data_IF_707834939026
#
_entry.id   IF_707834939026
#
_cell.length_a   1.000
_cell.length_b   1.000
_cell.length_c   1.000
_cell.angle_alpha   90.00
_cell.angle_beta   90.00
_cell.angle_gamma   90.00
#
_symmetry.space_group_name_H-M   'P 1'
#
loop_
_entity.id
_entity.type
_entity.pdbx_description
1 polymer ?
#
# COMPACT_ATOMS: atom_id res chain seq x y z
N UNK A 1 2.71 -30.73 -30.72
CA UNK A 1 2.04 -30.98 -29.52
C UNK A 1 2.89 -29.97 -28.69
N UNK A 2 4.46 -30.38 -28.56
CA UNK A 2 5.16 -29.42 -26.85
C UNK A 2 5.06 -28.42 -27.35
N UNK A 3 5.14 -27.23 -28.81
CA UNK A 3 5.06 -26.00 -28.94
C UNK A 3 3.45 -25.49 -28.23
N UNK A 4 2.22 -25.96 -28.37
CA UNK A 4 1.43 -25.37 -27.54
C UNK A 4 0.99 -25.59 -25.99
N UNK A 5 1.78 -26.36 -25.16
CA UNK A 5 2.18 -26.92 -23.80
C UNK A 5 2.86 -25.61 -23.80
N UNK A 6 3.49 -25.04 -24.12
CA UNK A 6 4.59 -23.85 -24.00
C UNK A 6 4.28 -22.72 -23.96
N UNK A 7 3.18 -22.32 -24.61
CA UNK A 7 2.39 -20.71 -25.01
C UNK A 7 1.24 -21.32 -23.72
N UNK A 8 0.74 -21.81 -23.38
CA UNK A 8 -0.47 -22.39 -22.61
C UNK A 8 0.59 -21.96 -20.91
N UNK A 9 1.58 -22.54 -20.65
CA UNK A 9 2.40 -22.36 -19.32
C UNK A 9 2.69 -20.29 -19.45
N UNK A 10 2.80 -19.95 -20.26
CA UNK A 10 3.43 -18.39 -20.04
C UNK A 10 1.96 -17.67 -20.25
N UNK A 11 0.82 -18.24 -20.95
CA UNK A 11 -0.32 -17.48 -20.43
C UNK A 11 -0.86 -17.71 -18.82
N UNK A 12 -0.80 -18.54 -18.20
CA UNK A 12 -1.07 -18.66 -16.78
C UNK A 12 -0.20 -17.93 -15.89
N UNK A 13 1.18 -17.69 -16.24
CA UNK A 13 1.75 -16.98 -15.05
C UNK A 13 1.61 -15.49 -15.11
N UNK A 14 1.34 -15.12 -16.46
CA UNK A 14 0.34 -13.97 -16.55
C UNK A 14 -0.66 -13.24 -16.14
N UNK A 15 -1.66 -14.57 -15.88
CA UNK A 15 -2.78 -13.92 -15.19
C UNK A 15 -2.45 -13.65 -13.30
N UNK A 16 -1.02 -14.71 -13.18
CA UNK A 16 -0.90 -14.05 -11.77
C UNK A 16 -0.50 -13.11 -11.39
N UNK A 17 0.21 -11.92 -12.28
CA UNK A 17 0.87 -11.01 -11.95
C UNK A 17 -0.17 -9.68 -12.32
N UNK A 18 -1.55 -9.54 -11.97
CA UNK A 18 -2.18 -8.84 -11.51
C UNK A 18 -1.87 -8.23 -10.04
N UNK A 19 -1.13 -7.80 -9.81
CA UNK A 19 -0.77 -6.65 -8.66
C UNK A 19 -2.02 -6.16 -8.22
N UNK A 20 -2.91 -6.88 -6.95
CA UNK A 20 -3.91 -5.69 -6.95
C UNK A 20 -3.15 -4.25 -6.22
N UNK A 21 -3.44 -3.42 -7.11
CA UNK A 21 -2.93 -2.07 -7.17
C UNK A 21 -3.35 -1.23 -5.69
N UNK A 22 -3.18 -2.25 -4.36
CA UNK A 22 -3.93 -1.16 -3.05
C UNK A 22 -2.29 -0.87 -2.68
N UNK A 23 -2.24 0.45 -2.56
CA UNK A 23 -1.58 1.54 -1.84
C UNK A 23 -1.60 1.43 -0.25
N UNK A 24 -0.43 0.97 0.30
CA UNK A 24 -0.40 1.06 1.58
C UNK A 24 -1.05 1.77 2.29
N UNK A 25 -2.15 1.57 3.68
CA UNK A 25 -3.11 1.70 4.04
C UNK A 25 -4.00 2.49 3.53
N UNK A 26 -4.08 2.19 1.80
CA UNK A 26 -5.48 2.87 1.21
C UNK A 26 -7.11 2.15 1.76
N UNK A 27 -6.87 0.99 2.34
CA UNK A 27 -7.79 0.58 3.37
C UNK A 27 -8.41 1.50 4.17
N UNK A 28 -7.42 2.15 5.30
CA UNK A 28 -7.61 2.77 6.84
C UNK A 28 -8.95 4.05 6.26
N UNK A 29 -9.49 3.58 7.44
CA UNK A 29 -10.91 4.72 7.60
C UNK A 29 -10.12 5.53 7.62
N UNK A 30 -10.65 6.97 7.55
CA UNK A 30 -10.02 8.35 7.85
C UNK A 30 -9.88 8.51 9.68
N UNK A 31 -10.18 8.05 10.30
CA UNK A 31 -9.83 7.68 11.82
C UNK A 31 -8.93 7.15 11.76
N UNK A 32 -8.86 5.58 11.92
CA UNK A 32 -7.70 4.58 12.02
C UNK A 32 -6.46 5.39 11.22
N UNK A 33 -6.75 6.20 10.33
CA UNK A 33 -5.33 6.85 9.53
C UNK A 33 -4.77 7.67 10.64
N UNK A 34 -5.71 8.72 10.95
CA UNK A 34 -4.96 10.09 12.01
C UNK A 34 -4.73 9.32 13.21
N UNK A 35 -5.09 8.08 13.77
CA UNK A 35 -4.77 7.80 15.03
C UNK A 35 -3.09 7.02 14.61
N UNK A 36 -2.88 6.32 13.55
CA UNK A 36 -1.66 5.80 12.95
C UNK A 36 -0.79 7.22 12.93
N UNK A 37 -1.29 8.21 12.09
CA UNK A 37 -0.29 9.25 11.72
C UNK A 37 0.14 9.97 13.36
N UNK A 38 -0.76 10.17 14.41
CA UNK A 38 -0.55 10.46 15.64
C UNK A 38 0.80 9.75 16.71
N UNK A 39 0.47 8.14 16.08
CA UNK A 39 1.01 7.34 16.92
C UNK A 39 2.65 7.42 16.31
N UNK A 40 2.75 7.88 15.43
CA UNK A 40 3.84 8.28 14.27
C UNK A 40 4.83 9.23 15.01
N UNK A 41 4.07 10.26 15.70
CA UNK A 41 4.56 11.10 16.15
C UNK A 41 5.42 11.35 17.89
N UNK A 42 4.61 10.21 18.15
CA UNK A 42 5.31 9.85 19.75
C UNK A 42 6.68 9.45 19.56
N UNK A 43 7.46 9.45 18.49
CA UNK A 43 9.29 9.45 18.88
C UNK A 43 9.49 7.76 18.88
N UNK A 44 10.65 7.43 18.84
CA UNK A 44 11.29 6.32 19.66
C UNK A 44 10.73 5.07 18.03
N UNK A 45 10.94 5.40 17.02
CA UNK A 45 10.00 4.54 16.16
C UNK A 45 12.23 3.30 15.61
N UNK A 46 11.73 2.34 16.31
CA UNK A 46 12.36 1.02 15.22
C UNK A 46 12.45 1.59 13.66
N UNK A 47 13.24 1.02 12.76
CA UNK A 47 13.44 1.14 11.51
C UNK A 47 12.16 0.40 10.82
N UNK A 48 12.09 -0.81 11.32
CA UNK A 48 10.90 -1.09 10.29
C UNK A 48 9.47 0.25 11.07
N UNK A 49 9.17 0.75 11.89
CA UNK A 49 8.69 1.76 12.30
C UNK A 49 8.34 2.67 11.71
N UNK A 50 9.72 3.11 11.43
CA UNK A 50 10.13 4.56 10.57
C UNK A 50 9.30 4.40 9.06
N UNK A 51 9.57 3.10 8.49
CA UNK A 51 9.25 2.79 7.02
C UNK A 51 7.70 2.51 6.87
N UNK A 52 7.16 1.98 8.25
CA UNK A 52 5.72 2.13 8.59
C UNK A 52 5.09 3.44 8.46
N UNK A 53 5.96 4.32 9.33
CA UNK A 53 6.22 5.65 9.41
C UNK A 53 5.83 6.73 8.00
N UNK A 54 6.59 6.02 7.17
CA UNK A 54 6.71 6.96 6.19
C UNK A 54 5.54 6.91 4.62
N UNK A 55 5.27 5.61 5.37
CA UNK A 55 4.05 4.89 4.27
C UNK A 55 2.70 5.66 4.69
N UNK A 56 2.50 5.50 6.36
CA UNK A 56 0.90 6.29 6.92
C UNK A 56 1.33 7.84 6.25
N UNK A 57 2.16 8.49 6.49
CA UNK A 57 2.78 9.60 6.25
C UNK A 57 2.28 9.89 4.35
N UNK A 58 2.51 9.45 3.83
CA UNK A 58 2.24 9.63 2.28
C UNK A 58 1.13 9.15 2.00
N UNK A 59 -0.04 8.30 3.01
CA UNK A 59 -1.27 8.16 2.65
C UNK A 59 -2.09 9.63 3.09
N UNK A 60 -1.93 9.41 4.19
CA UNK A 60 -2.06 10.82 4.78
C UNK A 60 -2.31 12.26 3.98
N UNK A 61 -1.26 12.69 3.24
CA UNK A 61 -0.39 13.82 1.88
C UNK A 61 -1.56 13.34 0.36
N UNK A 62 -1.51 12.17 0.38
CA UNK A 62 -2.34 11.71 -0.81
C UNK A 62 -3.58 12.19 -0.33
N UNK A 63 -4.48 11.61 0.38
CA UNK A 63 -5.83 11.62 1.19
C UNK A 63 -5.89 13.58 1.33
N UNK A 64 -4.67 14.36 1.78
CA UNK A 64 -5.04 15.78 1.60
C UNK A 64 -5.22 16.49 0.31
N UNK A 65 -5.30 16.22 -0.73
CA UNK A 65 -4.64 16.08 -1.92
C UNK A 65 -5.72 15.49 -2.49
N UNK A 66 -6.42 14.46 -2.56
CA UNK A 66 -7.61 13.60 -3.34
C UNK A 66 -8.65 14.07 -2.59
N UNK A 67 -8.52 14.59 -1.29
CA UNK A 67 -10.41 14.10 -0.56
C UNK A 67 -10.33 15.31 0.55
N UNK A 68 -9.10 16.95 0.42
CA UNK A 68 -9.20 17.64 1.30
C UNK A 68 -9.26 17.28 3.09
N UNK A 69 -8.70 15.42 3.24
CA UNK A 69 -8.90 15.04 4.39
C UNK A 69 -6.93 15.95 5.24
N UNK A 70 -7.30 16.05 6.92
CA UNK A 70 -6.13 16.27 7.44
C UNK A 70 -6.28 15.31 8.51
N UNK A 71 -4.78 14.31 8.23
CA UNK A 71 -4.64 13.84 9.34
C UNK A 71 -4.19 14.76 10.53
#
# INVERSE_FOLDING_TARGET
>A
MARIWMLAGVLTTAMMVSGCDSRPFENYSNYELSQEYQSCQRGGLSPAGAQRCNNIIKECEIRKEEKNFRC
#
